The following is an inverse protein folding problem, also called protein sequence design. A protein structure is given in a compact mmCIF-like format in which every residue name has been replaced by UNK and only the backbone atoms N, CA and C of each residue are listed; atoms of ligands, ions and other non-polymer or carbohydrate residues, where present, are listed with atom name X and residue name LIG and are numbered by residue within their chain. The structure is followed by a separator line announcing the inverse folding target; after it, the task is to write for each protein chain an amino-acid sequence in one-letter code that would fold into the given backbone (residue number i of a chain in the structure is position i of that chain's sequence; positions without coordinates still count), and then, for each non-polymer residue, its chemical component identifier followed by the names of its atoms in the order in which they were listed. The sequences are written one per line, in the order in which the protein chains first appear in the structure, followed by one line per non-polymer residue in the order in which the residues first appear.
data_IF_812884587827
#
_entry.id   IF_812884587827
#
_cell.length_a   1.000
_cell.length_b   1.000
_cell.length_c   1.000
_cell.angle_alpha   90.00
_cell.angle_beta   90.00
_cell.angle_gamma   90.00
#
_symmetry.space_group_name_H-M   'P 1'
#
loop_
_entity.id
_entity.type
_entity.pdbx_description
1 polymer ?
#
# COMPACT_ATOMS: atom_id res chain seq x y z
N UNK A 1 -3.15 4.62 -25.15
CA UNK A 1 -4.44 4.89 -24.04
C UNK A 1 -3.45 5.17 -22.58
N UNK A 2 -3.32 6.42 -22.00
CA UNK A 2 -2.98 6.69 -20.69
C UNK A 2 -4.14 5.84 -19.59
N UNK A 3 -3.12 4.95 -19.08
CA UNK A 3 -3.45 4.11 -18.18
C UNK A 3 -3.22 4.78 -16.65
N UNK A 4 -3.60 5.71 -16.01
CA UNK A 4 -3.98 6.30 -14.78
C UNK A 4 -5.14 5.85 -14.51
N UNK A 5 -4.84 4.48 -14.30
CA UNK A 5 -5.33 3.61 -13.62
C UNK A 5 -5.59 4.06 -12.11
N UNK A 6 -6.77 4.82 -11.65
CA UNK A 6 -6.96 5.24 -10.31
C UNK A 6 -7.97 4.01 -9.71
N UNK A 7 -6.51 3.51 -8.99
CA UNK A 7 -6.88 2.06 -9.15
C UNK A 7 -7.18 2.29 -7.19
N UNK A 8 -8.50 2.26 -6.87
CA UNK A 8 -9.07 2.11 -5.65
C UNK A 8 -8.60 1.18 -4.73
N UNK A 9 -7.56 1.67 -3.57
CA UNK A 9 -7.60 0.48 -2.69
C UNK A 9 -8.51 -0.34 -2.14
N UNK A 10 -8.33 -1.95 -2.83
CA UNK A 10 -9.70 -3.10 -2.35
C UNK A 10 -9.62 -2.96 -0.49
N UNK A 11 -8.12 -3.67 -0.22
CA UNK A 11 -7.91 -3.34 1.30
C UNK A 11 -6.52 -3.40 1.67
N UNK A 12 -6.58 -2.68 2.86
CA UNK A 12 -5.41 -2.93 3.57
C UNK A 12 -5.14 -4.65 4.00
N UNK A 13 -3.66 -5.05 3.43
CA UNK A 13 -3.36 -6.28 3.77
C UNK A 13 -2.97 -6.31 5.18
N UNK A 14 -1.72 -5.12 5.07
CA UNK A 14 -1.34 -5.40 6.53
C UNK A 14 -0.76 -3.83 7.06
N UNK A 15 -0.32 -4.25 8.30
CA UNK A 15 0.00 -2.44 8.77
C UNK A 15 1.00 -2.76 9.52
N UNK A 16 2.22 -2.48 9.26
CA UNK A 16 3.47 -2.68 9.61
C UNK A 16 4.10 -0.97 10.47
N UNK A 17 4.78 -0.79 11.64
CA UNK A 17 5.32 0.06 11.94
C UNK A 17 6.55 0.18 12.23
N UNK A 18 7.29 0.96 11.45
CA UNK A 18 8.86 1.05 11.54
C UNK A 18 9.30 1.84 12.26
N UNK A 19 9.38 2.12 13.53
CA UNK A 19 10.25 3.05 14.40
C UNK A 19 11.43 2.76 13.94
N UNK A 20 11.60 4.20 13.62
CA UNK A 20 12.93 5.05 13.17
C UNK A 20 13.48 5.90 14.41
N UNK A 21 14.43 6.23 13.97
CA UNK A 21 15.60 7.29 15.27
C UNK A 21 14.82 8.30 16.27
N UNK A 22 13.75 8.70 15.50
CA UNK A 22 12.40 9.66 16.45
C UNK A 22 11.22 9.92 15.90
N UNK A 23 10.91 8.92 14.97
CA UNK A 23 9.80 9.06 14.87
C UNK A 23 8.77 7.21 14.24
N UNK A 24 7.65 7.05 14.37
CA UNK A 24 6.67 5.87 14.00
C UNK A 24 6.17 6.17 12.59
N UNK A 25 6.72 5.61 11.62
CA UNK A 25 6.13 5.71 10.22
C UNK A 25 5.00 4.24 9.74
N UNK A 26 4.07 4.46 9.76
CA UNK A 26 3.09 3.26 9.23
C UNK A 26 3.65 3.22 7.85
N UNK A 27 3.78 1.26 7.96
CA UNK A 27 3.52 1.17 6.25
C UNK A 27 2.41 0.60 6.25
N UNK A 28 1.53 0.61 5.30
CA UNK A 28 0.26 0.03 4.80
C UNK A 28 0.68 -1.07 4.17
N UNK A 29 0.41 -1.93 3.88
CA UNK A 29 0.41 -2.89 2.46
C UNK A 29 -1.13 -2.90 2.05
N UNK A 30 -0.99 -2.04 0.88
CA UNK A 30 -2.18 -1.72 0.17
C UNK A 30 -3.00 -2.62 -0.88
N UNK A 31 -4.02 -3.98 -0.88
CA UNK A 31 -3.67 -4.44 -2.24
C UNK A 31 -4.87 -3.85 -3.11
N UNK A 32 -4.69 -3.28 -4.65
CA UNK A 32 -5.37 -2.81 -5.56
C UNK A 32 -6.26 -3.30 -6.29
N UNK A 33 -7.31 -3.54 -6.42
CA UNK A 33 -8.86 -3.82 -7.02
C UNK A 33 -8.03 -4.35 -8.60
N UNK A 34 -8.31 -5.41 -8.57
CA UNK A 34 -7.77 -6.20 -9.95
C UNK A 34 -5.92 -6.80 -10.14
N UNK A 35 -5.47 -6.23 -8.97
CA UNK A 35 -4.00 -6.94 -9.23
C UNK A 35 -3.98 -8.16 -8.07
N UNK A 36 -3.51 -9.29 -8.36
CA UNK A 36 -2.98 -10.41 -7.58
C UNK A 36 -2.06 -9.06 -6.30
N UNK A 37 -2.20 -9.73 -5.25
CA UNK A 37 -1.30 -9.41 -3.79
C UNK A 37 -0.22 -9.13 -4.13
N UNK A 38 0.66 -9.67 -5.45
CA UNK A 38 2.01 -9.97 -5.95
C UNK A 38 2.43 -8.20 -6.22
N UNK A 39 1.49 -7.40 -5.93
CA UNK A 39 1.41 -6.29 -6.41
C UNK A 39 1.15 -4.93 -5.79
N UNK A 40 0.45 -5.83 -4.53
CA UNK A 40 0.12 -4.92 -3.53
C UNK A 40 1.20 -4.03 -3.15
N UNK A 41 1.58 -2.43 -3.06
CA UNK A 41 2.50 -1.66 -2.71
C UNK A 41 2.58 -0.86 -1.17
N UNK A 42 3.93 -0.37 -0.77
CA UNK A 42 3.54 -0.57 0.44
C UNK A 42 3.59 1.62 0.57
N UNK A 43 3.12 1.68 1.08
CA UNK A 43 2.53 3.15 1.35
C UNK A 43 3.01 3.77 2.75
N UNK A 44 3.30 4.77 2.90
CA UNK A 44 4.19 5.53 4.23
C UNK A 44 3.46 6.69 4.62
#
# INVERSE_FOLDING_TARGET
PDMSLSEKPESILDRQEGVMRNKTIPFVKILWKNRPEREATWET
#
